data_IF_731218680155
#
_entry.id   IF_731218680155
#
_cell.length_a   1.000
_cell.length_b   1.000
_cell.length_c   1.000
_cell.angle_alpha   90.00
_cell.angle_beta   90.00
_cell.angle_gamma   90.00
#
_symmetry.space_group_name_H-M   'P 1'
#
loop_
_entity.id
_entity.type
_entity.pdbx_description
1 polymer ?
#
# COMPACT_ATOMS: atom_id res chain seq x y z
N UNK A 1 -32.03 51.73 19.99
CA UNK A 1 -31.13 51.27 19.07
C UNK A 1 -30.82 49.67 18.76
N UNK A 2 -32.00 48.93 19.47
CA UNK A 2 -31.51 47.56 20.07
C UNK A 2 -32.06 46.60 19.28
N UNK A 3 -33.38 47.47 17.91
CA UNK A 3 -34.13 46.21 17.34
C UNK A 3 -33.74 46.14 15.99
N UNK A 4 -32.88 46.58 15.40
CA UNK A 4 -32.17 46.25 14.13
C UNK A 4 -31.52 44.98 13.87
N UNK A 5 -30.78 44.57 15.17
CA UNK A 5 -29.64 43.47 15.15
C UNK A 5 -30.34 42.01 14.87
N UNK A 6 -31.50 42.22 16.23
CA UNK A 6 -31.70 40.81 16.05
C UNK A 6 -32.68 40.36 14.80
N UNK A 7 -33.25 41.09 13.73
CA UNK A 7 -33.48 40.46 12.28
C UNK A 7 -32.55 40.20 11.03
N UNK A 8 -31.12 40.70 11.69
CA UNK A 8 -30.16 39.85 10.16
C UNK A 8 -29.95 38.78 11.02
N UNK A 9 -29.92 38.21 11.61
CA UNK A 9 -29.47 36.76 12.42
C UNK A 9 -30.73 36.01 11.88
N UNK A 10 -31.47 35.78 11.95
CA UNK A 10 -32.64 34.83 11.47
C UNK A 10 -32.83 35.22 10.02
N UNK A 11 -32.55 36.02 9.35
CA UNK A 11 -32.30 35.70 7.88
C UNK A 11 -31.32 34.89 7.57
N UNK A 12 -30.08 34.80 8.00
CA UNK A 12 -28.63 33.76 7.85
C UNK A 12 -29.44 32.49 8.53
N UNK A 13 -29.93 32.41 9.11
CA UNK A 13 -30.17 31.24 10.12
C UNK A 13 -31.37 30.55 8.79
N UNK A 14 -32.06 31.22 8.05
CA UNK A 14 -32.93 30.39 7.09
C UNK A 14 -32.32 30.38 5.78
N UNK A 15 -30.75 30.25 5.75
CA UNK A 15 -30.43 30.19 4.49
C UNK A 15 -29.51 28.60 4.75
N UNK A 16 -29.46 28.06 5.95
CA UNK A 16 -28.62 26.91 6.26
C UNK A 16 -29.48 25.63 5.82
N UNK A 17 -30.76 25.86 5.81
CA UNK A 17 -31.63 24.64 5.85
C UNK A 17 -32.14 24.43 4.92
N UNK A 18 -31.83 25.19 3.25
CA UNK A 18 -31.86 24.07 2.00
C UNK A 18 -30.84 23.14 1.11
N UNK A 19 -29.45 23.23 1.62
CA UNK A 19 -28.96 22.32 1.41
C UNK A 19 -28.33 20.90 2.05
N UNK A 20 -29.76 19.95 1.86
CA UNK A 20 -29.89 18.54 2.14
C UNK A 20 -30.86 17.64 1.48
N UNK A 21 -31.10 17.99 0.13
CA UNK A 21 -31.58 16.81 -0.14
C UNK A 21 -30.90 17.57 -2.54
N UNK A 22 -29.70 17.05 -2.44
CA UNK A 22 -28.77 16.92 -3.66
C UNK A 22 -29.60 15.24 -3.99
N UNK A 23 -30.43 15.17 -5.03
CA UNK A 23 -30.48 14.29 -5.16
C UNK A 23 -28.99 13.08 -5.79
N UNK A 24 -28.99 11.95 -4.91
CA UNK A 24 -27.64 11.18 -5.03
C UNK A 24 -27.50 11.04 -6.46
N UNK A 25 -26.47 11.59 -7.18
CA UNK A 25 -25.78 11.75 -8.87
C UNK A 25 -26.09 10.16 -8.80
N UNK A 26 -27.13 10.18 -10.13
CA UNK A 26 -27.22 8.19 -10.70
C UNK A 26 -25.87 7.88 -10.87
N UNK A 27 -26.09 6.45 -9.99
CA UNK A 27 -25.19 5.45 -9.94
C UNK A 27 -24.02 6.05 -11.09
N UNK A 28 -22.81 6.01 -11.17
CA UNK A 28 -22.03 6.37 -11.96
C UNK A 28 -21.77 4.90 -12.67
N UNK A 29 -21.56 5.01 -14.31
CA UNK A 29 -21.58 3.13 -14.97
C UNK A 29 -20.73 2.89 -14.33
N UNK A 30 -20.44 1.68 -14.10
CA UNK A 30 -20.09 0.71 -13.07
C UNK A 30 -18.66 0.24 -14.50
N UNK A 31 -17.63 0.97 -14.46
CA UNK A 31 -16.16 0.79 -15.04
C UNK A 31 -15.35 -0.51 -14.64
N UNK A 32 -14.93 -0.86 -15.70
CA UNK A 32 -13.61 -1.91 -15.25
C UNK A 32 -12.28 -1.46 -15.68
N UNK A 33 -10.91 -2.00 -14.87
CA UNK A 33 -9.83 -1.80 -15.20
C UNK A 33 -9.20 -2.74 -15.68
N UNK A 34 -8.29 -3.55 -16.58
CA UNK A 34 -8.39 -4.39 -16.65
C UNK A 34 -7.33 -4.69 -17.78
N UNK A 35 -6.10 -5.96 -17.54
CA UNK A 35 -5.02 -6.14 -18.86
C UNK A 35 -5.85 -7.67 -19.25
N UNK A 36 -5.15 -7.83 -20.43
CA UNK A 36 -5.21 -9.53 -20.94
C UNK A 36 -4.09 -9.63 -21.91
N UNK A 37 -4.45 -11.13 -21.67
CA UNK A 37 -2.72 -11.77 -22.62
C UNK A 37 -3.78 -12.42 -23.72
N UNK A 38 -3.75 -12.31 -24.89
CA UNK A 38 -4.01 -12.99 -25.91
C UNK A 38 -3.51 -13.83 -27.11
N UNK A 39 -3.90 -15.46 -26.32
CA UNK A 39 -2.69 -16.22 -27.01
C UNK A 39 -4.12 -17.30 -28.27
N UNK A 40 -3.42 -18.40 -29.08
CA UNK A 40 -4.37 -19.13 -29.84
C UNK A 40 -4.64 -20.42 -29.60
N UNK A 41 -3.63 -20.86 -28.42
CA UNK A 41 -4.04 -22.44 -27.66
C UNK A 41 -4.66 -22.00 -26.23
N UNK A 42 -5.00 -23.39 -26.19
CA UNK A 42 -5.76 -23.41 -24.56
C UNK A 42 -4.29 -23.71 -23.89
N UNK A 43 -3.44 -24.99 -24.70
CA UNK A 43 -2.20 -25.09 -23.75
C UNK A 43 -1.23 -23.89 -23.52
N UNK A 44 -0.98 -22.95 -24.51
CA UNK A 44 -0.62 -21.84 -24.34
C UNK A 44 -1.51 -20.38 -22.75
N UNK A 45 -2.59 -20.61 -22.90
CA UNK A 45 -2.89 -20.35 -21.80
C UNK A 45 -2.59 -20.79 -20.50
N UNK A 46 -3.17 -22.11 -20.64
CA UNK A 46 -2.65 -22.47 -19.07
C UNK A 46 -1.26 -22.53 -18.86
N UNK A 47 -0.10 -22.85 -19.58
CA UNK A 47 1.31 -22.68 -19.61
C UNK A 47 1.13 -20.93 -18.99
N UNK A 48 1.02 -20.32 -19.20
CA UNK A 48 1.36 -19.02 -18.86
C UNK A 48 0.34 -18.64 -17.75
N UNK A 49 -0.57 -19.60 -17.09
CA UNK A 49 -1.48 -18.97 -16.04
C UNK A 49 -0.72 -20.00 -14.65
N UNK A 50 -0.51 -20.78 -15.43
CA UNK A 50 0.75 -21.33 -13.82
C UNK A 50 1.87 -21.02 -14.09
N UNK A 51 2.52 -19.99 -15.01
CA UNK A 51 3.36 -19.23 -14.55
C UNK A 51 3.20 -17.72 -13.74
N UNK A 52 1.97 -17.34 -13.96
CA UNK A 52 1.36 -16.43 -13.36
C UNK A 52 0.35 -16.50 -11.57
N UNK A 53 0.58 -17.91 -11.25
CA UNK A 53 0.00 -18.38 -10.61
C UNK A 53 1.62 -18.39 -9.56
N UNK A 54 2.92 -18.76 -10.03
CA UNK A 54 3.80 -18.83 -9.36
C UNK A 54 4.66 -17.36 -9.40
N UNK A 55 4.03 -16.10 -9.63
CA UNK A 55 5.01 -15.01 -9.71
C UNK A 55 4.83 -14.55 -8.53
N UNK A 56 5.89 -13.84 -8.23
CA UNK A 56 6.06 -12.82 -6.49
C UNK A 56 5.47 -11.64 -6.92
N UNK A 57 5.26 -11.13 -8.16
CA UNK A 57 4.21 -10.12 -8.37
C UNK A 57 3.71 -10.02 -9.42
N UNK A 58 2.45 -10.18 -9.61
CA UNK A 58 1.66 -10.61 -10.64
C UNK A 58 1.75 -9.96 -11.63
N UNK A 59 1.10 -8.20 -11.22
CA UNK A 59 0.80 -7.33 -12.34
C UNK A 59 2.20 -7.28 -13.27
N UNK A 60 3.28 -7.25 -12.99
CA UNK A 60 4.82 -6.64 -13.41
C UNK A 60 4.93 -8.21 -14.42
N UNK A 61 4.78 -9.39 -13.77
CA UNK A 61 5.07 -10.65 -14.55
C UNK A 61 3.78 -10.86 -15.77
N UNK A 62 2.75 -10.23 -15.30
CA UNK A 62 1.72 -10.25 -16.21
C UNK A 62 2.19 -9.28 -17.27
N UNK A 63 2.22 -8.24 -16.69
CA UNK A 63 3.17 -6.90 -18.13
C UNK A 63 3.94 -7.76 -18.73
N UNK A 64 4.92 -8.36 -18.12
CA UNK A 64 5.91 -9.15 -19.24
C UNK A 64 5.49 -10.13 -19.94
N UNK A 65 4.57 -10.89 -19.53
CA UNK A 65 4.03 -11.97 -20.66
C UNK A 65 3.39 -11.46 -21.47
N UNK A 66 2.41 -10.23 -21.13
CA UNK A 66 1.88 -10.07 -22.23
C UNK A 66 3.07 -8.89 -23.27
N UNK A 67 3.63 -8.42 -23.09
CA UNK A 67 4.60 -8.09 -23.85
C UNK A 67 5.28 -9.21 -24.77
N UNK A 68 5.73 -10.02 -24.26
CA UNK A 68 5.95 -11.21 -25.32
C UNK A 68 5.15 -11.63 -25.73
N UNK A 69 4.05 -12.93 -25.25
CA UNK A 69 3.34 -13.46 -25.62
C UNK A 69 1.70 -13.34 -26.72
N UNK A 70 1.84 -11.90 -25.92
CA UNK A 70 0.22 -11.71 -26.24
C UNK A 70 0.02 -11.05 -27.84
N UNK A 71 -0.79 -11.53 -28.64
CA UNK A 71 -1.17 -11.14 -29.43
C UNK A 71 -1.97 -9.90 -30.01
N UNK A 72 -2.24 -9.33 -29.02
CA UNK A 72 -3.27 -8.29 -28.94
C UNK A 72 -1.89 -7.00 -29.12
N UNK A 73 -2.69 -5.76 -29.65
CA UNK A 73 -2.00 -4.51 -29.95
C UNK A 73 -1.75 -3.94 -28.62
N UNK A 74 -2.40 -4.43 -27.37
CA UNK A 74 -2.40 -3.67 -26.20
C UNK A 74 -0.83 -4.44 -25.30
N UNK A 75 -0.13 -5.64 -26.46
CA UNK A 75 1.49 -6.28 -25.46
C UNK A 75 1.91 -5.23 -25.11
N UNK A 76 2.05 -4.01 -26.28
CA UNK A 76 3.05 -3.34 -25.91
C UNK A 76 2.69 -2.22 -24.74
N UNK A 77 1.56 -1.95 -24.16
CA UNK A 77 1.37 -1.68 -22.88
C UNK A 77 1.53 -2.78 -22.00
N UNK A 78 1.73 -3.98 -21.76
CA UNK A 78 1.56 -5.02 -20.93
C UNK A 78 0.02 -5.58 -20.62
N UNK A 79 -0.32 -6.02 -21.60
CA UNK A 79 -1.60 -5.91 -21.86
C UNK A 79 -3.03 -5.50 -21.41
N UNK A 80 -2.59 -4.03 -20.70
CA UNK A 80 -3.14 -3.09 -20.56
C UNK A 80 -4.50 -2.11 -21.41
N UNK A 81 -5.64 -2.67 -21.21
CA UNK A 81 -6.89 -2.33 -21.69
C UNK A 81 -7.03 -0.72 -21.50
N UNK A 82 -6.57 0.09 -20.52
CA UNK A 82 -7.57 1.21 -19.70
C UNK A 82 -8.62 0.59 -18.89
N UNK A 83 -9.54 1.95 -18.78
CA UNK A 83 -11.00 1.56 -17.90
C UNK A 83 -11.74 1.53 -19.33
N UNK A 84 -12.78 0.21 -19.37
CA UNK A 84 -13.91 0.39 -20.23
C UNK A 84 -14.94 0.14 -19.18
N UNK A 85 -16.32 0.50 -20.02
CA UNK A 85 -17.46 0.07 -19.32
C UNK A 85 -18.24 -1.00 -19.58
N UNK A 86 -19.33 -1.21 -19.18
CA UNK A 86 -19.86 -2.58 -19.74
C UNK A 86 -20.63 -3.17 -21.16
N UNK A 87 -20.28 -3.91 -21.72
CA UNK A 87 -20.47 -3.78 -22.81
C UNK A 87 -19.54 -3.33 -24.33
N UNK A 88 -18.60 -2.85 -23.72
CA UNK A 88 -17.30 -2.34 -24.98
C UNK A 88 -16.70 -3.85 -25.30
N UNK A 89 -16.58 -4.74 -24.28
CA UNK A 89 -15.63 -6.06 -24.60
C UNK A 89 -16.84 -6.62 -24.89
N UNK A 90 -16.43 -8.05 -25.47
CA UNK A 90 -16.85 -8.87 -25.98
C UNK A 90 -17.57 -9.87 -24.94
N UNK A 91 -18.80 -10.36 -24.97
CA UNK A 91 -19.95 -10.54 -23.93
C UNK A 91 -19.04 -11.51 -22.81
N UNK A 92 -18.27 -12.59 -23.41
CA UNK A 92 -17.65 -13.91 -22.54
C UNK A 92 -16.27 -12.70 -21.38
N UNK A 93 -15.46 -11.48 -22.22
CA UNK A 93 -14.97 -10.79 -21.11
C UNK A 93 -15.25 -9.57 -20.48
N UNK A 94 -16.55 -9.05 -21.23
CA UNK A 94 -17.27 -8.53 -20.00
C UNK A 94 -17.71 -9.31 -18.84
N UNK A 95 -18.14 -10.21 -18.83
CA UNK A 95 -18.51 -10.73 -17.96
C UNK A 95 -17.25 -11.39 -16.99
N UNK A 96 -16.14 -11.40 -17.08
CA UNK A 96 -15.32 -11.61 -16.27
C UNK A 96 -15.07 -10.41 -15.75
N UNK A 97 -14.69 -9.35 -16.38
CA UNK A 97 -14.47 -8.34 -16.22
C UNK A 97 -14.88 -7.65 -14.92
N UNK A 98 -16.39 -7.97 -14.98
CA UNK A 98 -17.38 -7.08 -13.94
C UNK A 98 -17.42 -7.98 -13.43
N UNK A 99 -17.80 -9.43 -13.12
CA UNK A 99 -18.27 -10.14 -12.30
C UNK A 99 -17.36 -11.00 -11.58
N UNK A 100 -15.89 -11.34 -12.26
CA UNK A 100 -14.55 -12.10 -11.61
C UNK A 100 -14.25 -11.53 -10.46
N UNK A 101 -13.15 -12.38 -9.69
CA UNK A 101 -12.43 -11.84 -8.45
C UNK A 101 -11.51 -10.77 -8.95
N UNK A 102 -11.36 -9.59 -8.38
CA UNK A 102 -10.34 -8.32 -8.77
C UNK A 102 -8.75 -8.88 -8.00
N UNK A 103 -8.00 -8.96 -9.04
CA UNK A 103 -6.53 -9.36 -8.68
C UNK A 103 -6.49 -10.61 -9.08
N UNK A 104 -7.22 -11.31 -9.49
CA UNK A 104 -6.88 -13.07 -10.22
C UNK A 104 -6.83 -13.08 -11.77
N UNK A 105 -6.63 -13.62 -12.19
CA UNK A 105 -6.15 -13.91 -13.79
C UNK A 105 -6.89 -15.17 -13.88
N UNK A 106 -7.97 -15.01 -14.70
CA UNK A 106 -9.19 -15.53 -15.06
C UNK A 106 -9.29 -15.96 -16.77
N UNK A 107 -9.23 -17.20 -16.85
CA UNK A 107 -9.17 -17.67 -18.29
C UNK A 107 -10.57 -17.56 -19.19
N UNK A 108 -10.85 -17.22 -20.60
CA UNK A 108 -11.40 -16.45 -20.78
C UNK A 108 -11.46 -17.04 -22.61
N UNK A 109 -12.49 -18.27 -23.13
CA UNK A 109 -11.92 -18.51 -24.38
C UNK A 109 -13.40 -17.44 -25.43
N UNK A 110 -12.69 -16.52 -26.59
CA UNK A 110 -13.38 -15.96 -27.54
C UNK A 110 -12.99 -16.66 -28.68
N UNK A 111 -14.14 -15.84 -29.82
CA UNK A 111 -14.16 -16.05 -31.00
C UNK A 111 -11.83 -15.69 -31.72
N UNK A 112 -11.63 -14.81 -30.61
CA UNK A 112 -10.43 -14.77 -30.86
C UNK A 112 -9.18 -15.33 -30.41
N UNK A 113 -9.28 -16.63 -29.68
CA UNK A 113 -8.46 -17.33 -29.21
C UNK A 113 -8.74 -17.26 -27.34
N UNK A 114 -8.10 -17.41 -27.02
CA UNK A 114 -7.84 -17.48 -25.58
C UNK A 114 -6.94 -16.58 -24.82
N UNK A 115 -7.85 -16.14 -23.66
CA UNK A 115 -7.77 -14.62 -23.15
C UNK A 115 -7.34 -15.29 -21.28
N UNK A 116 -6.23 -14.75 -20.76
CA UNK A 116 -5.77 -14.48 -19.71
C UNK A 116 -6.24 -13.08 -19.06
N UNK A 117 -7.41 -12.53 -18.14
CA UNK A 117 -7.94 -11.48 -17.87
C UNK A 117 -7.14 -11.26 -16.68
N UNK A 118 -6.96 -10.07 -16.21
CA UNK A 118 -6.35 -9.55 -14.71
C UNK A 118 -7.00 -7.97 -15.13
N UNK A 119 -8.37 -8.37 -13.42
CA UNK A 119 -8.43 -7.37 -13.49
C UNK A 119 -8.03 -6.39 -12.42
N UNK A 120 -7.61 -5.23 -12.93
CA UNK A 120 -7.19 -4.07 -11.58
C UNK A 120 -8.12 -3.91 -10.44
N UNK A 121 -9.38 -3.55 -11.23
CA UNK A 121 -10.16 -2.12 -9.85
C UNK A 121 -11.69 -2.14 -11.21
N UNK A 122 -12.59 -1.67 -10.15
CA UNK A 122 -13.80 -1.61 -10.49
C UNK A 122 -14.25 -0.38 -10.11
N UNK A 123 -14.53 0.77 -10.68
CA UNK A 123 -15.03 1.92 -10.29
C UNK A 123 -16.95 1.65 -10.54
N UNK A 124 -17.12 1.79 -9.52
CA UNK A 124 -18.90 1.62 -9.72
C UNK A 124 -19.62 3.39 -9.41
N UNK A 125 -18.33 4.17 -8.52
CA UNK A 125 -19.08 5.59 -8.36
C UNK A 125 -19.25 5.15 -6.70
N UNK A 126 -18.81 4.44 -5.99
CA UNK A 126 -19.13 4.29 -4.59
C UNK A 126 -17.87 4.66 -3.96
N UNK A 127 -16.77 5.06 -4.80
CA UNK A 127 -15.17 5.83 -4.10
C UNK A 127 -15.81 7.21 -3.94
N UNK A 128 -16.41 7.65 -2.74
CA UNK A 128 -16.65 8.65 -2.26
C UNK A 128 -15.55 9.76 -2.47
N UNK A 129 -15.88 10.49 -3.18
CA UNK A 129 -14.74 11.79 -3.35
C UNK A 129 -13.61 12.24 -2.27
N UNK A 130 -12.40 11.37 -3.00
CA UNK A 130 -11.90 11.51 -1.58
C UNK A 130 -11.18 12.66 -1.34
N UNK A 131 -11.83 13.55 -0.20
CA UNK A 131 -11.31 14.75 0.31
C UNK A 131 -10.00 15.17 -0.20
N UNK A 132 -9.61 14.30 0.42
CA UNK A 132 -7.60 14.50 -0.26
C UNK A 132 -7.51 14.52 -1.92
N UNK A 133 -8.22 13.98 -2.53
CA UNK A 133 -8.05 14.18 -3.96
C UNK A 133 -8.20 15.47 -4.90
N UNK A 134 -9.15 16.61 -4.44
CA UNK A 134 -9.48 17.78 -4.66
C UNK A 134 -8.13 18.78 -3.72
N UNK A 135 -7.70 18.43 -2.80
CA UNK A 135 -6.01 19.01 -1.78
C UNK A 135 -5.45 18.47 -2.93
N UNK A 136 -4.96 17.66 -3.05
CA UNK A 136 -3.55 16.59 -4.07
C UNK A 136 -3.83 17.53 -5.33
N UNK A 137 -5.04 17.95 -6.46
CA UNK A 137 -5.10 18.46 -7.31
C UNK A 137 -4.81 19.86 -6.81
N UNK A 138 -5.27 20.70 -5.99
CA UNK A 138 -4.50 22.21 -5.55
C UNK A 138 -3.01 21.94 -5.05
N UNK A 139 -2.65 21.16 -4.52
CA UNK A 139 -1.64 21.31 -4.34
C UNK A 139 -0.10 20.77 -5.41
N UNK A 140 -0.85 20.09 -6.13
CA UNK A 140 -0.22 19.49 -7.35
C UNK A 140 -0.04 20.80 -8.61
N UNK A 141 -0.61 21.73 -8.38
CA UNK A 141 -1.10 22.78 -9.09
C UNK A 141 -0.44 24.17 -8.89
N UNK A 142 -0.58 24.08 -7.77
CA UNK A 142 0.04 25.19 -6.70
C UNK A 142 1.55 25.49 -6.67
N UNK A 143 2.29 23.50 -6.43
CA UNK A 143 3.67 23.46 -6.14
C UNK A 143 4.23 23.92 -7.44
N UNK A 144 4.19 24.35 -8.66
CA UNK A 144 5.49 25.05 -9.76
C UNK A 144 5.32 26.33 -9.41
N UNK A 145 4.20 27.23 -8.49
CA UNK A 145 4.28 28.81 -8.47
C UNK A 145 5.01 28.83 -6.69
N UNK A 146 4.49 27.73 -5.91
CA UNK A 146 5.63 27.93 -5.00
C UNK A 146 7.05 27.14 -4.92
N UNK A 147 7.36 26.91 -5.81
CA UNK A 147 9.02 25.94 -5.82
C UNK A 147 10.02 27.10 -5.77
N UNK A 148 9.62 28.29 -6.47
CA UNK A 148 11.00 29.72 -6.23
C UNK A 148 10.99 30.16 -4.85
N UNK A 149 9.68 30.19 -4.38
CA UNK A 149 9.44 30.77 -2.94
C UNK A 149 9.79 29.81 -1.69
N UNK A 150 9.29 28.51 -2.26
CA UNK A 150 9.89 27.91 -0.93
C UNK A 150 11.27 27.48 -1.03
N UNK A 151 11.66 27.59 -2.46
CA UNK A 151 13.67 27.27 -2.69
C UNK A 151 14.19 28.26 -1.61
N UNK A 152 13.79 29.61 -2.00
CA UNK A 152 14.72 30.92 -0.83
C UNK A 152 13.90 30.90 0.12
N UNK A 153 13.31 30.44 1.08
CA UNK A 153 12.90 30.13 2.28
C UNK A 153 13.79 28.97 3.00
N UNK A 154 14.28 27.91 2.00
CA UNK A 154 15.09 26.76 2.37
C UNK A 154 16.42 27.04 2.37
N UNK A 155 16.54 28.35 1.72
CA UNK A 155 18.09 28.71 1.36
C UNK A 155 18.50 29.56 2.85
N UNK A 156 17.37 30.72 3.23
CA UNK A 156 17.57 31.59 3.97
C UNK A 156 17.49 30.72 5.30
N UNK A 157 16.37 29.74 5.43
CA UNK A 157 16.36 28.83 7.08
C UNK A 157 17.11 27.72 6.89
N UNK A 158 18.18 27.66 7.29
CA UNK A 158 19.15 26.53 7.01
C UNK A 158 18.61 25.18 7.67
N UNK A 159 18.83 24.33 6.86
CA UNK A 159 18.33 22.77 6.62
C UNK A 159 17.73 22.52 8.18
N UNK A 160 16.44 22.55 8.48
CA UNK A 160 15.18 21.97 9.24
C UNK A 160 14.41 21.13 9.03
N UNK A 161 14.31 19.74 8.74
CA UNK A 161 13.84 18.90 8.76
C UNK A 161 12.78 18.89 8.06
N UNK A 162 12.33 17.69 6.90
CA UNK A 162 11.27 16.77 6.91
C UNK A 162 10.71 16.70 8.09
N UNK A 163 9.27 16.97 8.32
CA UNK A 163 8.42 16.64 8.86
C UNK A 163 7.45 15.09 8.42
N UNK A 164 8.79 14.16 8.58
CA UNK A 164 8.09 12.61 9.03
C UNK A 164 7.29 12.64 10.18
N UNK A 165 6.83 11.99 10.83
CA UNK A 165 6.42 11.28 12.05
C UNK A 165 7.24 10.23 12.36
N UNK A 166 7.30 10.19 13.91
CA UNK A 166 7.62 9.31 14.43
C UNK A 166 8.18 7.87 13.83
N UNK A 167 9.62 7.79 13.62
CA UNK A 167 10.52 6.74 12.98
C UNK A 167 11.45 6.44 14.04
N UNK A 168 11.34 4.62 13.72
CA UNK A 168 12.27 3.69 14.62
C UNK A 168 13.18 3.09 13.82
N UNK A 169 14.21 2.81 14.73
CA UNK A 169 15.38 1.55 14.45
C UNK A 169 15.43 0.47 14.90
N UNK A 170 15.42 -0.66 14.63
CA UNK A 170 14.90 -1.89 15.36
C UNK A 170 15.75 -2.97 14.61
N UNK A 171 16.31 -3.93 15.54
CA UNK A 171 16.53 -5.31 15.45
C UNK A 171 16.28 -6.51 15.40
N UNK A 172 15.62 -7.71 14.28
CA UNK A 172 15.11 -8.37 15.17
C UNK A 172 15.69 -10.04 14.16
N UNK A 173 15.10 -11.04 15.10
CA UNK A 173 15.82 -12.05 14.79
C UNK A 173 13.75 -13.01 14.75
N UNK A 174 13.54 -13.44 13.25
CA UNK A 174 12.63 -14.30 12.71
C UNK A 174 13.02 -15.94 13.64
N UNK A 175 12.07 -16.37 14.04
CA UNK A 175 11.98 -17.90 14.22
C UNK A 175 10.94 -18.75 13.89
N UNK A 176 10.66 -19.60 13.87
CA UNK A 176 9.48 -20.52 13.75
C UNK A 176 9.39 -21.53 15.01
N UNK A 177 9.49 -21.50 15.72
CA UNK A 177 9.49 -21.84 17.64
C UNK A 177 9.36 -21.21 18.08
N UNK A 178 8.11 -20.92 18.97
CA UNK A 178 8.42 -20.09 20.67
C UNK A 178 9.70 -20.59 21.06
N UNK A 179 9.89 -21.83 21.23
CA UNK A 179 11.29 -22.74 21.71
C UNK A 179 12.39 -21.63 21.93
N UNK A 180 12.60 -21.59 20.19
CA UNK A 180 13.85 -20.97 20.09
C UNK A 180 13.80 -19.33 20.48
N UNK A 181 12.82 -18.90 20.20
CA UNK A 181 12.76 -17.39 20.19
C UNK A 181 13.11 -17.23 22.07
N UNK A 182 12.61 -18.17 23.08
CA UNK A 182 12.62 -18.15 24.40
C UNK A 182 14.42 -18.33 24.79
N UNK A 183 14.74 -19.14 24.29
CA UNK A 183 16.15 -19.56 24.04
C UNK A 183 17.18 -18.38 23.76
N UNK A 184 17.01 -17.82 22.50
CA UNK A 184 17.60 -16.17 22.22
C UNK A 184 17.12 -15.20 22.76
N UNK A 185 15.85 -15.20 23.42
CA UNK A 185 15.93 -14.22 24.34
C UNK A 185 16.85 -14.24 25.97
N UNK A 186 17.03 -15.34 26.40
CA UNK A 186 17.56 -15.74 27.31
C UNK A 186 19.27 -15.07 27.18
N UNK A 187 19.81 -16.04 26.24
CA UNK A 187 21.10 -15.79 25.55
C UNK A 187 21.07 -14.28 25.38
N UNK A 188 20.19 -13.10 24.51
CA UNK A 188 20.06 -11.52 24.43
C UNK A 188 20.73 -11.08 25.25
N UNK A 189 19.26 -11.45 26.69
CA UNK A 189 19.53 -10.70 27.77
C UNK A 189 20.11 -10.71 28.40
N UNK A 190 21.14 -11.94 28.77
CA UNK A 190 22.44 -12.16 29.68
C UNK A 190 23.23 -11.28 28.96
N UNK A 191 23.51 -10.51 28.20
CA UNK A 191 24.50 -9.97 26.96
C UNK A 191 24.51 -8.43 27.92
N UNK A 192 25.48 -7.92 28.01
CA UNK A 192 25.71 -6.22 28.38
C UNK A 192 25.47 -5.55 26.88
N UNK A 193 25.84 -6.00 25.91
CA UNK A 193 26.12 -5.59 24.41
C UNK A 193 24.81 -6.34 23.67
N UNK A 194 23.63 -6.32 23.91
CA UNK A 194 22.68 -7.15 23.38
C UNK A 194 22.01 -6.85 21.84
N UNK A 195 22.73 -5.80 21.24
CA UNK A 195 23.02 -5.43 20.06
C UNK A 195 23.94 -5.85 19.12
N UNK A 196 25.51 -6.22 19.53
CA UNK A 196 26.06 -6.95 19.32
C UNK A 196 25.86 -8.37 19.48
N UNK A 197 25.28 -8.96 20.18
CA UNK A 197 25.00 -10.65 20.46
C UNK A 197 23.71 -10.68 19.65
N UNK A 198 22.51 -9.92 19.42
CA UNK A 198 21.53 -10.12 18.33
C UNK A 198 22.27 -10.13 16.93
N UNK A 199 23.45 -8.93 16.63
CA UNK A 199 23.68 -8.84 14.79
C UNK A 199 24.54 -10.75 14.84
N UNK A 200 25.45 -10.75 16.05
CA UNK A 200 26.05 -12.25 15.82
C UNK A 200 24.93 -13.47 15.78
N UNK A 201 24.07 -13.81 16.44
CA UNK A 201 22.96 -14.39 16.50
C UNK A 201 22.10 -14.70 15.06
N UNK A 202 21.71 -13.42 15.04
CA UNK A 202 21.03 -13.33 13.18
C UNK A 202 21.25 -13.81 12.19
N UNK A 203 22.34 -13.89 11.38
CA UNK A 203 22.50 -14.48 10.50
C UNK A 203 22.74 -16.10 10.62
N UNK A 204 22.86 -16.54 12.15
CA UNK A 204 22.58 -18.29 12.06
C UNK A 204 21.20 -18.34 12.60
N UNK A 205 20.47 -17.89 12.55
CA UNK A 205 18.98 -18.24 13.47
C UNK A 205 17.91 -17.91 12.71
N UNK A 206 18.24 -16.12 12.24
CA UNK A 206 16.70 -15.97 11.55
C UNK A 206 16.70 -15.96 10.01
N UNK A 207 15.41 -16.51 9.94
CA UNK A 207 14.62 -16.70 8.65
C UNK A 207 14.32 -15.46 7.72
N UNK A 208 14.58 -13.99 8.30
CA UNK A 208 14.23 -13.03 8.11
C UNK A 208 15.39 -12.67 6.86
N UNK A 209 15.33 -12.22 5.88
CA UNK A 209 16.20 -11.34 4.85
C UNK A 209 17.47 -10.42 5.79
N UNK A 210 16.74 -10.08 6.48
CA UNK A 210 17.51 -8.92 7.57
C UNK A 210 18.49 -9.52 8.23
N UNK A 211 18.75 -10.78 8.61
CA UNK A 211 19.63 -11.85 9.22
C UNK A 211 20.84 -11.71 8.76
N UNK A 212 21.03 -11.65 7.29
CA UNK A 212 22.53 -11.31 6.74
C UNK A 212 23.14 -9.80 6.91
N UNK A 213 22.22 -8.95 7.85
CA UNK A 213 22.48 -7.39 8.21
C UNK A 213 22.63 -7.80 9.99
N UNK A 214 22.52 -8.85 10.62
CA UNK A 214 22.95 -8.88 11.77
C UNK A 214 21.05 -8.59 12.87
N UNK A 215 20.35 -8.71 11.54
CA UNK A 215 19.25 -8.35 11.95
C UNK A 215 18.10 -7.13 11.93
N UNK A 216 19.56 -6.30 11.48
CA UNK A 216 19.18 -4.96 11.26
C UNK A 216 17.86 -4.66 10.28
N UNK A 217 17.09 -3.89 10.49
CA UNK A 217 15.61 -3.05 9.59
C UNK A 217 15.42 -1.86 8.91
N UNK A 218 16.70 -0.78 9.82
CA UNK A 218 16.57 0.14 9.37
C UNK A 218 15.77 0.84 10.03
N UNK A 219 15.48 1.95 9.34
CA UNK A 219 14.47 3.39 9.46
C UNK A 219 13.28 3.49 9.08
N UNK A 220 12.68 2.85 9.55
CA UNK A 220 11.03 2.62 9.66
C UNK A 220 9.84 3.62 9.96
N UNK A 221 9.00 3.85 9.67
CA UNK A 221 7.67 4.70 10.10
C UNK A 221 6.52 3.57 11.03
N UNK A 222 5.98 4.29 10.88
CA UNK A 222 4.17 3.90 12.12
C UNK A 222 3.25 2.97 10.75
N UNK A 223 3.10 1.93 10.91
CA UNK A 223 2.32 1.49 9.95
C UNK A 223 2.58 1.06 8.44
N UNK A 224 4.48 0.87 8.52
CA UNK A 224 5.20 0.26 7.47
C UNK A 224 5.48 -1.24 7.63
N UNK A 225 5.29 -1.76 9.25
CA UNK A 225 5.35 -3.20 9.39
C UNK A 225 3.87 -4.19 10.11
N UNK A 226 4.27 -5.23 10.27
CA UNK A 226 2.75 -6.18 10.93
C UNK A 226 2.49 -5.39 12.39
N UNK A 227 1.27 -4.98 12.61
CA UNK A 227 0.29 -4.09 13.50
C UNK A 227 0.85 -4.67 15.13
N UNK A 228 1.20 -5.55 15.30
CA UNK A 228 1.73 -6.43 16.51
C UNK A 228 3.00 -5.92 16.81
N UNK A 229 3.66 -5.97 15.80
CA UNK A 229 5.68 -5.86 15.38
C UNK A 229 5.52 -3.87 15.56
N UNK A 230 4.60 -3.07 14.88
CA UNK A 230 4.88 -1.79 15.15
C UNK A 230 4.32 -1.29 16.27
N UNK A 231 3.48 -2.16 17.34
CA UNK A 231 2.95 -1.35 18.65
C UNK A 231 4.02 -1.78 19.45
N UNK A 232 4.81 -2.90 19.71
CA UNK A 232 5.86 -3.02 20.75
C UNK A 232 6.71 -1.75 20.20
N UNK A 233 7.26 -1.61 19.08
CA UNK A 233 8.34 -1.10 18.58
C UNK A 233 7.94 0.40 19.13
N UNK A 234 7.05 1.24 19.04
CA UNK A 234 6.57 2.16 18.82
C UNK A 234 6.03 2.42 20.32
N UNK A 235 5.80 1.31 21.05
CA UNK A 235 4.99 1.77 22.05
C UNK A 235 5.87 1.30 23.22
N UNK A 236 6.60 -0.03 23.00
CA UNK A 236 7.79 0.09 24.18
C UNK A 236 8.90 0.81 24.25
N UNK A 237 9.61 -0.11 25.23
CA UNK A 237 11.03 0.69 26.18
C UNK A 237 11.93 0.64 24.80
N UNK A 238 12.75 1.65 24.47
CA UNK A 238 13.72 1.58 23.35
C UNK A 238 14.81 1.08 24.63
N UNK A 239 16.01 0.44 23.57
CA UNK A 239 17.21 -0.52 24.42
C UNK A 239 16.70 -1.76 25.32
N UNK A 240 15.11 -1.74 25.02
CA UNK A 240 14.73 -2.87 25.60
C UNK A 240 14.73 -4.30 24.51
N UNK A 241 14.51 -5.59 25.05
CA UNK A 241 14.17 -6.70 24.22
C UNK A 241 13.01 -7.01 24.53
N UNK A 242 12.05 -7.46 23.25
CA UNK A 242 10.77 -7.73 23.46
C UNK A 242 10.78 -9.02 22.40
N UNK A 243 9.26 -9.70 23.11
CA UNK A 243 9.17 -10.92 22.00
C UNK A 243 7.45 -10.36 21.30
N UNK A 244 7.91 -10.49 20.15
CA UNK A 244 6.44 -10.46 19.59
C UNK A 244 6.21 -11.90 18.55
N UNK A 245 4.50 -12.15 18.72
CA UNK A 245 4.32 -13.56 17.84
C UNK A 245 3.53 -12.56 16.82
N UNK A 246 4.32 -13.19 15.63
CA UNK A 246 3.46 -12.52 13.98
C UNK A 246 2.67 -13.80 13.36
N UNK A 247 2.52 -13.66 11.88
CA UNK A 247 1.85 -14.67 11.31
C UNK A 247 3.10 -15.15 10.62
N UNK A 248 4.30 -14.60 11.04
CA UNK A 248 5.65 -15.06 10.34
C UNK A 248 6.24 -15.70 11.63
N UNK A 249 5.89 -15.64 12.22
CA UNK A 249 6.12 -16.69 13.47
C UNK A 249 6.89 -15.75 14.48
N UNK A 250 7.64 -15.81 15.80
CA UNK A 250 8.15 -15.53 16.31
C UNK A 250 9.24 -14.36 16.02
N UNK A 251 9.36 -13.09 16.53
CA UNK A 251 10.16 -12.14 16.32
C UNK A 251 10.97 -12.09 17.69
N UNK A 252 12.43 -11.47 18.03
CA UNK A 252 12.68 -11.73 19.13
C UNK A 252 13.25 -9.95 18.82
N UNK A 253 13.02 -8.86 19.16
CA UNK A 253 13.13 -7.55 18.94
C UNK A 253 14.12 -6.70 19.85
N UNK A 254 14.32 -5.47 19.15
CA UNK A 254 15.54 -4.84 20.11
C UNK A 254 15.13 -3.40 19.22
N UNK A 255 14.71 -2.35 19.88
CA UNK A 255 14.68 -0.94 19.35
C UNK A 255 15.93 -0.10 19.80
N UNK A 256 16.75 0.23 19.08
CA UNK A 256 17.44 1.23 19.12
C UNK A 256 17.55 2.41 19.59
N UNK A 257 16.84 3.32 18.48
CA UNK A 257 16.28 4.63 18.32
C UNK A 257 14.66 4.81 17.82
N UNK A 258 14.33 6.07 18.49
CA UNK A 258 13.00 6.42 18.19
C UNK A 258 13.07 7.83 17.71
N UNK A 259 13.08 8.21 16.52
CA UNK A 259 13.26 9.55 16.21
C UNK A 259 11.81 10.36 15.82
N UNK A 260 11.46 11.29 16.48
CA UNK A 260 10.64 12.27 16.15
C UNK A 260 9.01 11.81 17.02
N UNK A 261 9.42 10.88 17.55
CA UNK A 261 8.65 10.56 19.05
C UNK A 261 8.18 11.72 20.15
N UNK A 262 6.64 12.85 20.14
CA UNK A 262 7.20 13.36 21.34
C UNK A 262 6.24 12.21 22.23
N UNK A 263 7.10 11.36 23.25
CA UNK A 263 7.16 11.05 24.20
C UNK A 263 8.25 11.49 25.15
N UNK A 264 7.87 12.96 25.73
CA UNK A 264 8.52 13.51 26.84
C UNK A 264 7.68 12.62 27.72
N UNK A 265 8.29 11.75 29.01
CA UNK A 265 8.34 12.26 30.14
C UNK A 265 10.10 11.61 30.63
#
# INVERSE_FOLDING_TARGET
>A
MTRKIATFLASLLLLCATCAAQDAPAPAPVQAHASHILVDTEAEADALHAQLAEASNLFLTFAQLAKEHSKCPSSRKGGDLGTFGRGQMVPAFDQVAFEAEIGVVHKVQTQFGWHLVLVSRRLDGSEQPDQFRELKQVLLKVMPFLGPIILIFIMAMGARGSRGGPRAHAFHILVKSEAEADELFKQIDAADDKKAKLAELAPKHSTCPSGKKGGDLGMFGRGEMVPQFDKIVFEGEVGKLAKVQTQFGWHVLLCIERLGDKKSK
#
